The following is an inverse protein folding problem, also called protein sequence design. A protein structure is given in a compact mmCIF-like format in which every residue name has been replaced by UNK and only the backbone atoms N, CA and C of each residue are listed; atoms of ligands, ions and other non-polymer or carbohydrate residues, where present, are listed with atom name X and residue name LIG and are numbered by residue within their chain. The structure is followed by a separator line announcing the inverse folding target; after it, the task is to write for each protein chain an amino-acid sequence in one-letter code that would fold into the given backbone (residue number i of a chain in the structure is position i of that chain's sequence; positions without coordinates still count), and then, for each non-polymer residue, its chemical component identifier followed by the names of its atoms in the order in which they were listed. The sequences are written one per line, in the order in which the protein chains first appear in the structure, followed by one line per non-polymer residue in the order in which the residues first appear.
data_IF_248233335057
#
_entry.id   IF_248233335057
#
_cell.length_a   1.000
_cell.length_b   1.000
_cell.length_c   1.000
_cell.angle_alpha   90.00
_cell.angle_beta   90.00
_cell.angle_gamma   90.00
#
_symmetry.space_group_name_H-M   'P 1'
#
loop_
_entity.id
_entity.type
_entity.pdbx_description
1 polymer ?
#
# COMPACT_ATOMS: atom_id res chain seq x y z
N UNK A 1 8.94 -3.74 -16.64
CA UNK A 1 9.31 -4.52 -17.58
C UNK A 1 9.03 -3.04 -18.95
N UNK A 2 9.83 -2.99 -20.21
CA UNK A 2 9.42 -2.47 -21.55
C UNK A 2 10.23 -3.32 -22.42
N UNK A 3 9.19 -4.05 -23.37
CA UNK A 3 9.99 -4.63 -24.64
C UNK A 3 9.63 -4.37 -25.78
N UNK A 4 10.77 -3.81 -26.20
CA UNK A 4 10.34 -3.09 -27.89
C UNK A 4 11.40 -4.08 -28.62
N UNK A 5 11.00 -4.55 -29.98
CA UNK A 5 11.46 -5.46 -30.98
C UNK A 5 11.22 -4.18 -32.20
N UNK A 6 12.47 -4.28 -33.23
CA UNK A 6 12.73 -3.52 -34.04
C UNK A 6 13.22 -4.65 -35.13
N UNK A 7 12.62 -5.11 -36.43
CA UNK A 7 13.27 -6.02 -37.16
C UNK A 7 12.68 -5.74 -38.57
N UNK A 8 13.65 -6.01 -39.47
CA UNK A 8 13.16 -6.14 -40.49
C UNK A 8 12.60 -6.96 -41.35
N UNK A 9 11.55 -6.50 -42.40
CA UNK A 9 11.13 -8.09 -42.91
C UNK A 9 10.60 -8.11 -44.39
N UNK A 10 12.31 -8.05 -44.29
CA UNK A 10 12.62 -8.75 -45.95
C UNK A 10 13.28 -10.07 -45.54
N UNK A 11 12.62 -11.23 -46.22
CA UNK A 11 13.22 -12.77 -45.55
C UNK A 11 14.52 -13.01 -46.31
N UNK A 12 14.99 -11.76 -47.30
CA UNK A 12 16.26 -12.53 -47.98
C UNK A 12 17.56 -11.78 -47.57
N UNK A 13 17.04 -10.74 -46.67
CA UNK A 13 18.73 -9.83 -45.81
C UNK A 13 19.10 -10.60 -44.72
N UNK A 14 20.27 -11.34 -44.58
CA UNK A 14 20.92 -12.21 -43.22
C UNK A 14 21.57 -11.16 -42.80
N UNK A 15 21.67 -10.20 -41.63
CA UNK A 15 22.17 -9.67 -41.16
C UNK A 15 23.57 -9.99 -40.12
N UNK A 16 24.59 -10.69 -40.27
CA UNK A 16 25.62 -11.11 -39.37
C UNK A 16 26.13 -10.18 -38.09
N UNK A 17 25.49 -9.94 -37.15
CA UNK A 17 25.30 -8.99 -36.23
C UNK A 17 26.80 -9.25 -35.81
N UNK A 18 27.21 -7.77 -35.73
CA UNK A 18 28.87 -7.35 -35.43
C UNK A 18 28.56 -7.37 -33.65
N UNK A 19 29.44 -8.02 -32.91
CA UNK A 19 29.82 -7.87 -31.23
C UNK A 19 30.32 -6.78 -31.07
N UNK A 20 29.62 -6.01 -30.45
CA UNK A 20 29.90 -4.68 -29.37
C UNK A 20 28.77 -3.86 -29.84
N UNK A 21 27.64 -3.61 -30.88
CA UNK A 21 26.31 -2.44 -31.22
C UNK A 21 25.80 -3.56 -31.81
N UNK A 22 24.77 -3.84 -31.57
CA UNK A 22 23.29 -4.57 -32.80
C UNK A 22 23.44 -3.72 -33.46
N UNK A 23 23.79 -3.75 -35.15
CA UNK A 23 23.49 -2.90 -36.51
C UNK A 23 22.25 -3.02 -36.02
N UNK A 24 21.51 -1.63 -36.49
CA UNK A 24 20.42 -1.05 -36.66
C UNK A 24 19.96 -1.79 -37.85
N UNK A 25 18.59 -2.44 -38.25
CA UNK A 25 18.37 -2.74 -39.73
C UNK A 25 18.37 -1.71 -40.24
N UNK A 26 19.50 -1.31 -41.94
CA UNK A 26 19.70 -0.57 -42.27
C UNK A 26 17.83 -0.30 -43.38
N UNK A 27 17.64 0.78 -43.60
CA UNK A 27 16.55 1.75 -44.54
C UNK A 27 16.89 1.68 -45.53
N UNK A 28 17.63 0.75 -46.84
CA UNK A 28 17.23 0.87 -48.15
C UNK A 28 16.19 0.53 -48.45
N UNK A 29 15.89 1.45 -49.55
CA UNK A 29 15.02 1.18 -50.58
C UNK A 29 13.64 0.01 -51.03
N UNK A 30 14.58 -0.93 -50.36
CA UNK A 30 13.92 -2.51 -50.23
C UNK A 30 13.29 -3.09 -49.10
N UNK A 31 13.99 -2.49 -47.99
CA UNK A 31 13.70 -2.85 -46.41
C UNK A 31 12.50 -1.87 -45.81
N UNK A 32 11.14 -2.14 -45.80
CA UNK A 32 10.49 -1.11 -44.50
C UNK A 32 10.67 -1.84 -43.60
N UNK A 33 11.07 -0.64 -42.29
CA UNK A 33 11.34 -0.86 -41.07
C UNK A 33 9.92 -1.31 -40.50
N UNK A 34 9.66 -2.36 -39.61
CA UNK A 34 7.88 -2.32 -38.38
C UNK A 34 8.50 -1.79 -37.15
N UNK A 35 7.26 -1.37 -36.37
CA UNK A 35 7.86 -1.11 -35.24
C UNK A 35 6.59 -1.80 -34.58
N UNK A 36 6.65 -2.53 -33.28
CA UNK A 36 5.50 -3.77 -32.69
C UNK A 36 4.84 -2.39 -31.76
N UNK A 37 3.81 -2.49 -31.43
CA UNK A 37 3.02 -1.96 -30.37
C UNK A 37 3.10 -1.94 -29.26
N UNK A 38 4.12 -1.28 -28.97
CA UNK A 38 5.21 -1.82 -27.18
C UNK A 38 4.20 -1.45 -26.27
N UNK A 39 4.04 -2.50 -25.08
CA UNK A 39 3.63 -2.52 -23.75
C UNK A 39 4.57 -2.23 -22.55
N UNK A 40 3.79 -1.39 -21.14
CA UNK A 40 4.74 -1.48 -20.10
C UNK A 40 3.60 -1.65 -19.22
N UNK A 41 3.86 -2.43 -18.13
CA UNK A 41 2.86 -2.70 -16.79
C UNK A 41 3.96 -2.03 -16.02
N UNK A 42 3.13 -1.18 -14.87
CA UNK A 42 4.04 -0.43 -13.79
C UNK A 42 3.02 -1.50 -12.77
N UNK A 43 3.26 -1.95 -11.27
CA UNK A 43 2.78 -1.99 -10.25
C UNK A 43 3.01 -1.01 -9.05
N UNK A 44 2.13 -0.54 -8.43
CA UNK A 44 1.94 0.81 -7.02
C UNK A 44 2.24 -0.29 -5.92
N UNK A 45 2.86 0.36 -5.01
CA UNK A 45 2.92 0.06 -3.60
C UNK A 45 3.33 1.19 -2.93
N UNK A 46 2.63 1.25 -1.63
CA UNK A 46 3.33 2.54 -0.77
C UNK A 46 3.03 2.12 0.69
N UNK A 47 3.39 2.55 1.31
CA UNK A 47 3.62 2.28 2.89
C UNK A 47 2.79 3.21 4.31
N UNK A 48 3.08 2.63 5.30
CA UNK A 48 2.08 3.68 6.47
C UNK A 48 3.19 3.78 7.37
N UNK A 49 3.48 4.83 7.75
CA UNK A 49 4.24 5.20 8.88
C UNK A 49 3.57 5.51 10.51
N UNK A 50 4.13 5.22 11.47
CA UNK A 50 3.31 5.25 12.85
C UNK A 50 4.67 6.39 13.68
N UNK A 51 4.07 7.20 13.93
CA UNK A 51 4.80 7.69 14.95
C UNK A 51 4.53 7.75 16.45
N UNK A 52 5.70 7.37 17.10
CA UNK A 52 5.26 7.27 18.84
C UNK A 52 6.03 8.12 19.32
N UNK A 53 4.48 8.96 20.21
CA UNK A 53 4.35 9.88 20.81
C UNK A 53 4.26 9.70 22.29
N UNK A 54 4.76 10.38 23.61
CA UNK A 54 4.24 9.91 25.13
C UNK A 54 2.74 11.25 25.44
N UNK A 55 2.23 11.12 26.24
CA UNK A 55 0.71 11.39 26.61
C UNK A 55 1.19 13.10 26.67
N UNK A 56 2.28 13.61 26.45
CA UNK A 56 2.31 15.03 25.98
C UNK A 56 2.62 15.71 24.73
N UNK A 57 2.30 14.51 24.08
CA UNK A 57 3.03 14.83 22.65
C UNK A 57 4.10 15.00 21.94
N UNK A 58 5.25 14.25 22.94
CA UNK A 58 6.77 14.39 22.73
C UNK A 58 6.74 12.83 22.02
N UNK A 59 8.30 12.79 21.27
CA UNK A 59 8.45 11.85 20.28
C UNK A 59 9.26 10.69 21.27
N UNK A 60 8.64 9.96 20.88
CA UNK A 60 9.45 8.54 21.83
C UNK A 60 10.44 8.07 21.17
N UNK A 61 11.49 8.86 20.78
CA UNK A 61 12.88 8.08 20.30
C UNK A 61 13.46 7.40 20.60
N UNK A 62 14.21 6.70 20.09
CA UNK A 62 15.35 5.60 20.65
C UNK A 62 14.72 4.66 21.83
N UNK A 63 13.66 4.05 21.44
CA UNK A 63 12.90 3.32 21.82
C UNK A 63 12.66 1.36 21.24
N UNK A 64 13.96 1.58 20.91
CA UNK A 64 13.71 0.02 20.07
C UNK A 64 13.08 -1.47 20.60
N UNK A 65 12.51 -1.57 21.69
CA UNK A 65 11.91 -2.26 22.04
C UNK A 65 10.28 -2.26 21.90
N UNK A 66 10.05 -0.72 21.84
CA UNK A 66 8.54 -0.43 20.92
C UNK A 66 8.40 -1.31 19.41
N UNK A 67 7.42 -2.28 19.58
CA UNK A 67 7.23 -3.28 18.37
C UNK A 67 5.77 -3.16 17.84
N UNK A 68 5.29 -3.01 16.73
CA UNK A 68 4.01 -3.42 15.92
C UNK A 68 4.13 -4.07 15.29
N UNK A 69 2.52 -4.47 15.00
CA UNK A 69 1.90 -5.63 14.21
C UNK A 69 1.37 -5.28 13.01
N UNK A 70 1.07 -5.04 11.89
CA UNK A 70 0.20 -4.66 10.69
C UNK A 70 -0.11 -6.02 10.43
N UNK A 71 -1.44 -6.02 10.33
CA UNK A 71 -2.32 -6.99 9.83
C UNK A 71 -3.41 -6.67 8.81
N UNK A 72 -3.54 -7.67 7.83
CA UNK A 72 -4.49 -7.22 6.73
C UNK A 72 -4.43 -8.02 5.62
N UNK A 73 -5.21 -7.37 4.42
CA UNK A 73 -5.29 -7.89 3.20
C UNK A 73 -4.60 -6.97 1.73
N UNK A 74 -3.52 -7.13 1.37
CA UNK A 74 -3.41 -6.11 0.09
C UNK A 74 -3.50 -6.67 -1.08
N UNK A 75 -3.93 -5.73 -1.59
CA UNK A 75 -4.34 -5.80 -3.54
C UNK A 75 -3.38 -4.66 -4.56
N UNK A 76 -2.60 -5.32 -4.55
CA UNK A 76 -1.72 -4.68 -5.72
C UNK A 76 -2.26 -4.10 -7.18
N UNK A 77 -2.72 -2.98 -7.09
CA UNK A 77 -2.82 -2.66 -8.70
C UNK A 77 -1.97 -2.18 -9.73
N UNK A 78 -2.21 -2.63 -10.68
CA UNK A 78 -1.72 -3.18 -12.30
C UNK A 78 -1.79 -2.31 -13.12
N UNK A 79 -1.08 -1.51 -13.27
CA UNK A 79 -1.66 -0.40 -14.95
C UNK A 79 -0.64 -1.07 -16.16
N UNK A 80 -1.62 -1.26 -17.38
CA UNK A 80 -0.15 -1.83 -18.39
C UNK A 80 -1.06 -0.47 -19.12
N UNK A 81 0.18 0.18 -19.81
CA UNK A 81 -0.23 1.15 -20.85
C UNK A 81 0.69 -0.02 -22.29
N UNK A 82 -0.65 -0.07 -23.01
CA UNK A 82 -0.48 0.00 -24.22
C UNK A 82 -0.38 0.75 -25.15
N UNK A 83 0.19 1.21 -26.41
CA UNK A 83 0.56 2.01 -26.91
C UNK A 83 -0.27 0.82 -28.44
N UNK A 84 -1.62 1.80 -29.41
CA UNK A 84 -2.87 1.56 -29.88
C UNK A 84 -2.46 2.14 -30.83
N UNK A 85 -2.93 1.58 -32.17
CA UNK A 85 -2.56 2.41 -33.70
C UNK A 85 -4.47 2.84 -33.65
N UNK A 86 -5.22 3.43 -33.77
CA UNK A 86 -6.22 3.49 -34.28
C UNK A 86 -6.31 4.20 -35.68
N UNK A 87 -6.71 3.65 -36.58
CA UNK A 87 -7.44 4.07 -37.96
C UNK A 87 -7.58 5.62 -38.00
N UNK A 88 -7.12 6.52 -38.65
CA UNK A 88 -7.54 7.59 -38.51
C UNK A 88 -6.50 8.35 -40.25
N UNK A 89 -7.44 9.07 -40.82
CA UNK A 89 -7.14 9.64 -41.95
C UNK A 89 -5.42 11.19 -42.08
N UNK A 90 -5.51 11.35 -40.90
CA UNK A 90 -4.89 12.39 -40.14
C UNK A 90 -3.58 11.82 -39.45
N UNK A 91 -3.22 10.50 -39.64
CA UNK A 91 -2.51 9.75 -39.04
C UNK A 91 -1.04 9.52 -39.65
N UNK A 92 -0.05 9.21 -38.54
CA UNK A 92 1.04 8.95 -39.96
C UNK A 92 1.92 8.00 -40.22
N UNK A 93 0.85 6.78 -39.00
CA UNK A 93 1.54 5.37 -40.04
C UNK A 93 0.96 4.98 -40.68
N UNK A 94 1.37 3.86 -40.90
CA UNK A 94 1.01 2.59 -41.92
C UNK A 94 1.10 1.03 -41.45
N UNK A 95 0.28 0.23 -41.43
CA UNK A 95 0.19 -0.73 -41.26
C UNK A 95 0.54 -1.84 -42.00
N UNK A 96 1.85 -2.75 -41.48
CA UNK A 96 2.31 -4.13 -42.56
C UNK A 96 1.44 -4.98 -42.54
N UNK A 97 1.55 -5.86 -42.80
CA UNK A 97 1.07 -7.47 -43.40
C UNK A 97 1.42 -7.90 -42.02
N UNK A 98 2.49 -8.11 -41.90
CA UNK A 98 3.16 -8.71 -40.29
C UNK A 98 2.71 -7.54 -39.28
N UNK A 99 1.37 -6.91 -39.04
CA UNK A 99 0.95 -6.67 -38.09
C UNK A 99 1.69 -5.66 -37.18
N UNK A 100 3.00 -5.04 -37.45
CA UNK A 100 3.60 -3.73 -37.74
C UNK A 100 3.16 -2.38 -38.04
N UNK A 101 4.12 -1.40 -37.22
CA UNK A 101 3.58 0.00 -38.14
C UNK A 101 5.00 0.27 -38.34
N UNK A 102 4.83 1.75 -39.69
CA UNK A 102 5.62 2.29 -40.37
C UNK A 102 4.96 3.89 -40.51
N UNK A 103 6.07 4.64 -40.33
CA UNK A 103 6.32 6.44 -40.66
C UNK A 103 6.29 5.82 -42.32
N UNK A 104 7.52 5.39 -43.03
CA UNK A 104 7.60 5.06 -44.14
C UNK A 104 6.10 4.97 -45.26
N UNK A 105 5.95 5.76 -45.99
CA UNK A 105 4.81 5.69 -47.19
C UNK A 105 5.23 4.43 -48.25
N UNK A 106 4.50 4.07 -48.58
CA UNK A 106 4.45 2.93 -49.30
C UNK A 106 5.32 3.19 -50.98
N UNK A 107 6.27 2.43 -51.53
CA UNK A 107 7.08 2.57 -53.29
C UNK A 107 6.14 1.55 -53.44
N UNK A 108 6.41 1.83 -55.35
CA UNK A 108 6.30 0.26 -55.54
C UNK A 108 6.68 -0.72 -55.83
N UNK A 109 7.63 -0.65 -55.53
CA UNK A 109 8.91 -2.20 -54.73
C UNK A 109 8.21 -2.76 -53.72
N UNK A 110 7.65 -1.61 -52.19
CA UNK A 110 7.08 -2.26 -51.14
C UNK A 110 5.91 -2.32 -50.65
N UNK A 111 4.74 -2.11 -51.95
CA UNK A 111 3.46 -2.11 -51.99
C UNK A 111 2.98 -3.45 -51.26
N UNK A 112 3.62 -5.14 -51.41
CA UNK A 112 2.94 -5.89 -51.01
C UNK A 112 3.87 -6.43 -49.67
N UNK A 113 4.22 -5.15 -49.03
CA UNK A 113 4.50 -5.24 -47.22
C UNK A 113 3.09 -4.43 -46.62
N UNK A 114 2.26 -3.57 -47.19
CA UNK A 114 1.22 -2.97 -46.43
C UNK A 114 0.26 -3.72 -46.47
N UNK A 115 -0.58 -3.38 -45.48
CA UNK A 115 -2.36 -4.03 -45.67
C UNK A 115 -2.91 -3.00 -46.71
N UNK A 116 -2.43 -1.87 -45.87
CA UNK A 116 -2.97 -1.08 -46.95
C UNK A 116 -2.50 0.55 -47.32
N UNK A 117 -1.81 1.13 -48.47
CA UNK A 117 -0.76 1.74 -49.05
C UNK A 117 -1.40 2.96 -48.63
N UNK A 118 -2.69 3.21 -48.49
CA UNK A 118 -3.53 4.88 -48.50
C UNK A 118 -4.03 4.82 -47.06
N UNK A 119 -3.99 3.77 -46.41
CA UNK A 119 -4.95 3.57 -45.09
C UNK A 119 -3.64 3.92 -43.53
N UNK A 120 -3.95 5.46 -43.56
CA UNK A 120 -3.49 5.64 -42.13
C UNK A 120 -3.92 5.35 -40.49
N UNK A 121 -3.29 5.53 -39.70
CA UNK A 121 -3.14 4.96 -38.30
C UNK A 121 -2.30 6.02 -37.28
N UNK A 122 -3.28 6.40 -36.51
CA UNK A 122 -2.42 7.83 -35.53
C UNK A 122 -2.31 6.62 -33.94
N UNK A 123 -0.90 6.72 -33.92
CA UNK A 123 -0.84 6.63 -32.45
C UNK A 123 -1.31 6.74 -31.26
N UNK A 124 -1.77 6.29 -30.29
CA UNK A 124 -1.63 6.58 -28.68
C UNK A 124 -1.62 6.00 -27.94
N UNK A 125 -1.83 6.35 -26.65
CA UNK A 125 -1.52 5.15 -25.24
C UNK A 125 -2.54 5.10 -24.60
N UNK A 126 -2.95 4.05 -24.42
CA UNK A 126 -3.95 3.54 -23.34
C UNK A 126 -3.16 2.60 -22.40
N UNK A 127 -4.56 3.16 -20.95
CA UNK A 127 -4.40 2.69 -20.19
C UNK A 127 -5.46 1.60 -19.58
N UNK A 128 -4.91 0.61 -18.98
CA UNK A 128 -5.73 -0.30 -18.71
C UNK A 128 -5.51 -0.87 -17.23
N UNK A 129 -5.93 -0.90 -16.21
CA UNK A 129 -5.86 -0.78 -14.86
C UNK A 129 -6.56 -1.85 -14.72
N UNK A 130 -5.64 -3.05 -13.94
CA UNK A 130 -6.05 -3.86 -13.45
C UNK A 130 -5.95 -4.22 -11.89
N UNK A 131 -6.54 -5.17 -11.28
CA UNK A 131 -6.67 -5.75 -9.74
C UNK A 131 -5.60 -7.20 -9.80
N UNK A 132 -4.80 -6.88 -9.10
CA UNK A 132 -3.73 -8.22 -9.00
C UNK A 132 -4.13 -8.87 -7.71
N UNK A 133 -3.77 -10.45 -7.53
CA UNK A 133 -4.47 -11.46 -6.43
C UNK A 133 -4.15 -10.67 -5.02
N UNK A 134 -4.84 -10.75 -4.08
CA UNK A 134 -5.26 -10.69 -2.79
C UNK A 134 -4.22 -10.97 -2.12
N UNK A 135 -3.16 -10.46 -0.93
CA UNK A 135 -2.40 -11.36 -0.39
C UNK A 135 -2.45 -10.83 0.93
N UNK A 136 -2.84 -11.90 2.64
CA UNK A 136 -2.69 -11.52 3.38
C UNK A 136 -0.85 -11.01 3.86
N UNK A 137 -0.93 -10.15 4.84
CA UNK A 137 -0.29 -9.81 5.17
C UNK A 137 -0.01 -9.57 6.59
N UNK A 138 0.81 -9.92 7.52
CA UNK A 138 1.07 -10.07 9.02
C UNK A 138 2.73 -10.10 8.95
N UNK A 139 3.31 -8.58 9.44
CA UNK A 139 4.71 -7.76 9.50
C UNK A 139 4.73 -7.39 10.98
N UNK A 140 5.53 -7.93 11.84
CA UNK A 140 6.40 -6.93 12.80
C UNK A 140 6.96 -6.27 12.41
N UNK A 141 6.95 -4.51 13.15
CA UNK A 141 8.00 -3.61 12.99
C UNK A 141 8.46 -3.05 14.43
N UNK A 142 9.54 -2.62 14.31
CA UNK A 142 10.00 -1.84 15.69
C UNK A 142 10.74 -0.58 15.60
N UNK A 143 10.07 -0.04 16.23
CA UNK A 143 10.56 1.85 16.44
C UNK A 143 12.08 2.02 16.37
N UNK A 144 12.12 3.00 15.30
CA UNK A 144 13.64 3.28 15.37
C UNK A 144 14.03 4.08 16.30
N UNK A 145 15.44 4.75 15.50
CA UNK A 145 16.19 5.66 17.06
C UNK A 145 15.32 7.63 17.23
N UNK A 146 14.06 7.56 15.62
CA UNK A 146 13.63 8.83 15.59
C UNK A 146 12.20 8.76 15.95
N UNK A 147 11.88 7.90 16.66
CA UNK A 147 10.33 7.28 17.38
C UNK A 147 9.32 6.95 15.89
N UNK A 148 9.74 5.96 14.45
CA UNK A 148 9.34 6.02 13.79
C UNK A 148 8.83 4.68 13.52
N UNK A 149 7.68 3.61 13.13
CA UNK A 149 8.23 2.44 12.43
C UNK A 149 7.20 2.48 11.15
N UNK A 150 8.01 2.20 9.66
CA UNK A 150 7.02 2.05 8.53
C UNK A 150 7.23 0.63 8.47
N UNK A 151 6.07 0.94 8.05
CA UNK A 151 4.96 -0.42 6.98
C UNK A 151 4.81 -0.16 5.70
N UNK A 152 6.28 -0.72 4.44
CA UNK A 152 6.42 -0.45 3.39
C UNK A 152 5.70 -1.75 2.22
N UNK A 153 5.26 -1.88 1.01
CA UNK A 153 5.11 -2.75 0.17
C UNK A 153 3.90 -3.09 0.12
N UNK A 154 2.74 -2.11 0.99
CA UNK A 154 1.14 -2.22 1.06
C UNK A 154 0.63 -1.74 -0.20
N UNK A 155 -0.54 -2.38 -0.59
CA UNK A 155 -1.24 -2.05 -1.86
C UNK A 155 -2.59 -1.63 -1.19
N UNK A 156 -3.55 -1.38 -2.11
CA UNK A 156 -5.09 -1.32 -1.60
C UNK A 156 -5.03 -2.31 -0.52
N UNK A 157 -6.24 -1.74 0.89
CA UNK A 157 -7.14 -2.86 1.32
C UNK A 157 -6.75 -2.06 3.12
N UNK A 158 -7.66 -2.90 3.52
CA UNK A 158 -7.84 -2.19 4.98
C UNK A 158 -7.00 -2.85 5.79
N UNK A 159 -5.83 -2.33 6.60
CA UNK A 159 -4.90 -2.94 7.57
C UNK A 159 -5.48 -2.58 8.46
N UNK A 160 -5.06 -3.25 10.16
CA UNK A 160 -5.04 -3.37 11.67
C UNK A 160 -3.47 -3.26 12.05
N UNK A 161 -3.28 -2.23 12.64
CA UNK A 161 -1.88 -1.77 13.24
C UNK A 161 -2.25 -2.16 14.98
N UNK A 162 -1.41 -2.54 15.42
CA UNK A 162 -1.44 -3.01 16.81
C UNK A 162 -0.23 -2.84 17.96
N UNK A 163 -0.20 -2.06 18.62
CA UNK A 163 0.98 -2.14 19.39
C UNK A 163 1.55 -3.78 20.07
N UNK A 164 2.84 -3.98 19.79
CA UNK A 164 3.15 -5.07 20.77
C UNK A 164 3.90 -4.97 21.72
N UNK A 165 4.81 -4.53 21.95
CA UNK A 165 5.40 -4.28 22.82
C UNK A 165 5.73 -2.63 22.76
N UNK A 166 5.57 -1.98 24.45
CA UNK A 166 6.14 -0.72 24.53
C UNK A 166 7.08 -0.03 24.78
N UNK A 167 7.18 1.23 24.62
CA UNK A 167 9.00 1.79 24.85
C UNK A 167 8.70 1.40 26.86
N UNK A 168 10.14 1.17 27.10
CA UNK A 168 10.72 1.12 28.66
C UNK A 168 9.95 2.14 29.39
N UNK A 169 9.36 2.36 30.65
CA UNK A 169 8.65 3.29 31.40
C UNK A 169 6.96 3.62 31.06
N UNK A 170 6.97 2.92 30.02
CA UNK A 170 5.60 3.02 29.30
C UNK A 170 4.18 1.73 29.72
N UNK A 171 3.46 2.03 29.58
CA UNK A 171 2.07 1.36 29.37
C UNK A 171 1.93 0.90 27.52
N UNK A 172 1.76 -0.21 27.46
CA UNK A 172 1.23 -1.04 26.41
C UNK A 172 -0.01 0.09 25.54
N UNK A 173 -0.17 0.08 24.57
CA UNK A 173 -1.42 0.88 24.43
C UNK A 173 -2.32 -0.26 24.13
N UNK A 174 -3.68 -0.37 24.99
CA UNK A 174 -4.52 -1.57 24.00
C UNK A 174 -5.47 -1.05 22.89
N UNK A 175 -4.86 0.01 21.88
CA UNK A 175 -5.85 0.00 21.04
C UNK A 175 -5.47 -0.82 20.02
N UNK A 176 -6.39 -1.27 18.69
CA UNK A 176 -6.10 -1.01 17.71
C UNK A 176 -6.73 0.12 16.36
N UNK A 177 -5.52 0.10 15.65
CA UNK A 177 -5.47 1.05 14.73
C UNK A 177 -5.92 0.54 13.67
N UNK A 178 -7.28 1.62 12.49
CA UNK A 178 -7.58 0.78 11.28
C UNK A 178 -7.50 2.03 10.34
N UNK A 179 -6.46 1.57 9.42
CA UNK A 179 -6.02 2.41 7.86
C UNK A 179 -6.76 1.58 6.51
N UNK A 180 -7.54 2.10 6.57
CA UNK A 180 -7.78 1.77 4.44
C UNK A 180 -6.86 2.89 3.54
N UNK A 181 -6.19 1.57 2.77
CA UNK A 181 -5.62 2.02 1.67
C UNK A 181 -6.43 1.95 0.54
N UNK A 182 -6.66 3.13 -0.38
CA UNK A 182 -6.79 2.92 -1.89
C UNK A 182 -6.46 3.75 -2.76
N UNK A 183 -6.18 3.38 -3.99
CA UNK A 183 -5.49 4.19 -5.07
C UNK A 183 -6.36 4.37 -6.47
N UNK A 184 -6.18 5.06 -6.87
CA UNK A 184 -6.63 5.03 -8.99
C UNK A 184 -5.12 5.62 -9.18
N UNK A 185 -4.74 4.02 -9.90
CA UNK A 185 -3.37 4.40 -10.81
C UNK A 185 -3.44 4.69 -12.29
N UNK A 186 -2.28 5.00 -12.46
CA UNK A 186 -2.30 5.54 -14.15
C UNK A 186 -0.95 5.37 -14.70
N UNK A 187 -0.96 5.41 -15.98
CA UNK A 187 0.76 5.50 -16.37
C UNK A 187 1.46 6.86 -15.58
N UNK A 188 0.79 7.46 -15.25
CA UNK A 188 1.71 8.28 -14.59
C UNK A 188 2.25 8.63 -12.82
N UNK A 189 0.90 7.84 -12.22
CA UNK A 189 1.09 7.31 -11.21
C UNK A 189 -0.27 6.90 -10.56
N UNK A 190 0.17 6.34 -9.20
CA UNK A 190 -1.14 6.48 -8.54
C UNK A 190 -1.19 7.24 -7.91
N UNK A 191 -2.86 7.73 -7.93
CA UNK A 191 -3.69 8.76 -6.00
C UNK A 191 -4.16 7.94 -5.33
N UNK A 192 -3.11 7.93 -4.34
CA UNK A 192 -3.27 7.67 -3.33
C UNK A 192 -4.38 8.07 -2.01
N UNK A 193 -5.15 7.49 -1.19
CA UNK A 193 -6.22 8.05 -0.10
C UNK A 193 -5.72 7.08 1.19
N UNK A 194 -5.61 7.34 2.25
CA UNK A 194 -5.38 8.64 2.47
C UNK A 194 -4.33 9.30 1.97
N UNK A 195 -4.34 10.54 1.39
CA UNK A 195 -3.06 11.33 1.27
C UNK A 195 -2.07 11.94 2.42
N UNK A 196 -2.19 11.62 3.37
CA UNK A 196 -1.42 12.16 4.50
C UNK A 196 0.20 11.63 4.77
N UNK A 197 0.95 11.73 4.02
CA UNK A 197 2.22 11.65 3.89
C UNK A 197 3.30 11.99 5.17
N UNK A 198 3.91 11.02 5.19
CA UNK A 198 5.61 11.98 6.41
C UNK A 198 5.82 13.16 5.55
N UNK A 199 6.82 14.06 6.39
CA UNK A 199 7.40 15.20 5.69
C UNK A 199 8.20 14.87 4.90
N UNK A 200 9.49 13.27 5.46
CA UNK A 200 10.53 12.78 4.56
C UNK A 200 9.65 11.70 3.66
N UNK A 201 10.57 11.66 2.01
CA UNK A 201 9.96 10.96 1.01
C UNK A 201 9.78 9.19 1.35
N UNK A 202 9.29 8.78 2.62
CA UNK A 202 9.29 7.62 2.52
C UNK A 202 8.01 7.01 2.31
N UNK A 203 7.82 7.24 1.04
CA UNK A 203 6.65 6.79 -0.05
C UNK A 203 5.53 5.89 0.38
N UNK A 204 4.97 6.82 1.97
CA UNK A 204 4.21 6.41 2.47
C UNK A 204 2.55 7.41 2.15
N UNK A 205 1.79 6.99 2.49
CA UNK A 205 0.38 7.76 2.37
C UNK A 205 -0.19 8.04 3.49
N UNK A 206 -0.03 7.44 4.53
CA UNK A 206 -0.72 7.63 6.11
C UNK A 206 0.16 7.72 7.15
N UNK A 207 0.33 9.19 7.72
CA UNK A 207 1.04 8.97 9.38
C UNK A 207 0.02 8.81 11.05
N UNK A 208 0.10 7.38 11.25
CA UNK A 208 -0.49 6.97 12.48
C UNK A 208 0.25 7.42 13.79
N UNK A 209 0.04 8.24 14.38
CA UNK A 209 -0.02 8.92 15.76
C UNK A 209 -0.09 7.50 16.70
N UNK A 210 0.53 7.15 17.53
CA UNK A 210 0.03 6.17 18.86
C UNK A 210 1.00 6.79 20.13
N UNK A 211 0.10 7.45 20.99
CA UNK A 211 0.55 7.55 22.62
C UNK A 211 0.49 6.74 23.62
N UNK A 212 1.58 6.79 23.87
CA UNK A 212 1.55 5.67 25.71
C UNK A 212 1.80 6.71 26.56
N UNK A 213 1.25 6.10 27.47
CA UNK A 213 1.07 6.66 28.61
C UNK A 213 2.19 6.12 30.09
N UNK A 214 2.64 7.35 30.90
CA UNK A 214 3.61 7.18 31.67
C UNK A 214 2.42 6.35 32.53
N UNK A 215 3.60 5.46 33.70
CA UNK A 215 3.15 5.00 34.89
C UNK A 215 2.94 3.55 35.15
N UNK A 216 2.36 3.15 36.20
CA UNK A 216 1.95 1.98 36.92
C UNK A 216 0.63 1.69 36.63
N UNK A 217 0.07 0.65 35.16
CA UNK A 217 -1.02 -0.13 35.39
C UNK A 217 -1.13 -0.58 37.27
N UNK A 218 -1.81 -0.16 37.85
CA UNK A 218 -2.06 -0.95 39.19
C UNK A 218 -2.70 -2.27 38.51
N UNK A 219 -2.52 -3.96 38.58
CA UNK A 219 -3.45 -4.35 38.28
C UNK A 219 -4.71 -3.90 39.19
N UNK A 220 -6.09 -3.98 38.39
CA UNK A 220 -7.00 -4.26 39.17
C UNK A 220 -7.01 -5.20 40.66
N UNK A 221 -6.87 -4.85 41.29
CA UNK A 221 -6.72 -6.06 42.72
C UNK A 221 -7.51 -5.78 42.97
N UNK A 222 -9.11 -7.11 42.74
CA UNK A 222 -10.15 -7.14 42.85
C UNK A 222 -11.04 -8.07 41.78
N UNK A 223 -10.58 -9.55 41.73
CA UNK A 223 -11.35 -10.30 41.91
C UNK A 223 -12.07 -10.44 42.24
N UNK A 224 -13.10 -11.59 42.14
CA UNK A 224 -14.21 -11.78 42.71
C UNK A 224 -14.05 -11.89 44.32
N UNK A 225 -12.94 -12.55 44.92
CA UNK A 225 -12.50 -12.98 46.05
C UNK A 225 -13.20 -11.28 47.16
N UNK A 226 -12.41 -10.03 46.33
CA UNK A 226 -12.76 -8.78 47.52
C UNK A 226 -14.17 -8.37 47.43
N UNK A 227 -14.67 -8.45 46.16
CA UNK A 227 -16.32 -8.03 46.65
C UNK A 227 -16.78 -8.71 47.50
N UNK A 228 -16.56 -10.27 47.67
CA UNK A 228 -17.12 -11.04 48.76
C UNK A 228 -16.76 -10.58 49.92
N UNK A 229 -15.78 -10.21 50.35
CA UNK A 229 -15.47 -9.26 51.57
C UNK A 229 -15.93 -7.73 51.62
N UNK A 230 -16.27 -7.24 50.32
CA UNK A 230 -17.13 -5.89 51.14
C UNK A 230 -19.00 -6.12 51.01
N UNK A 231 -19.13 -7.15 50.17
CA UNK A 231 -20.13 -7.81 50.56
C UNK A 231 -20.80 -8.38 52.09
N UNK A 232 -19.90 -9.21 53.08
CA UNK A 232 -20.26 -10.02 53.73
C UNK A 232 -19.34 -8.71 54.99
N UNK A 233 -18.45 -7.78 54.62
CA UNK A 233 -18.71 -6.96 55.64
C UNK A 233 -19.71 -5.91 55.83
N UNK A 234 -19.97 -5.34 54.72
CA UNK A 234 -21.19 -4.35 54.89
C UNK A 234 -22.73 -4.84 55.47
N UNK A 235 -22.46 -6.40 55.36
CA UNK A 235 -23.60 -7.41 55.72
C UNK A 235 -23.83 -7.39 57.52
N UNK A 236 -22.18 -7.86 58.05
CA UNK A 236 -21.96 -7.29 59.33
C UNK A 236 -22.15 -5.97 59.77
N UNK A 237 -22.02 -5.11 58.90
CA UNK A 237 -22.20 -3.98 60.01
C UNK A 237 -23.51 -3.52 59.86
N UNK A 238 -23.98 -4.44 59.14
CA UNK A 238 -25.85 -3.37 58.74
C UNK A 238 -26.31 -4.47 59.96
N UNK A 239 -25.77 -5.88 60.30
CA UNK A 239 -26.64 -6.63 61.44
C UNK A 239 -25.85 -5.98 62.73
N UNK A 240 -25.20 -5.01 62.61
CA UNK A 240 -24.21 -4.68 64.13
C UNK A 240 -25.14 -3.74 64.37
N UNK A 241 -25.45 -2.63 63.19
CA UNK A 241 -26.06 -1.30 63.37
C UNK A 241 -27.76 -1.31 64.63
N UNK A 242 -28.20 -2.55 63.49
CA UNK A 242 -29.75 -3.42 64.02
C UNK A 242 -29.84 -3.33 65.70
N UNK A 243 -28.30 -4.70 65.75
CA UNK A 243 -28.00 -5.15 67.15
C UNK A 243 -28.41 -3.67 68.26
N UNK A 244 -27.22 -2.87 67.97
CA UNK A 244 -27.33 -1.50 68.91
C UNK A 244 -28.28 -0.45 69.02
N UNK A 245 -29.29 -0.55 67.92
CA UNK A 245 -30.19 0.18 67.74
C UNK A 245 -31.70 -0.53 68.63
N UNK A 246 -31.48 -1.53 68.89
CA UNK A 246 -32.55 -2.71 69.28
C UNK A 246 -31.76 -2.57 70.92
N UNK A 247 -30.95 -2.75 70.96
CA UNK A 247 -30.08 -2.63 72.98
C UNK A 247 -30.45 -1.22 73.34
N UNK A 248 -30.32 -0.14 72.31
CA UNK A 248 -30.38 1.20 73.15
C UNK A 248 -31.72 1.75 73.27
N UNK A 249 -32.73 0.79 72.33
CA UNK A 249 -34.56 0.91 72.41
C UNK A 249 -34.82 0.10 73.91
N UNK A 250 -34.12 -1.13 73.96
CA UNK A 250 -34.79 -2.02 75.47
C UNK A 250 -33.94 -0.97 76.65
N UNK A 251 -32.82 -0.51 76.79
CA UNK A 251 -32.17 0.45 78.02
C UNK A 251 -33.04 1.51 77.99
N UNK A 252 -33.58 2.22 76.99
CA UNK A 252 -34.55 3.19 77.24
C UNK A 252 -35.95 2.91 77.74
N UNK A 253 -35.89 1.81 77.42
CA UNK A 253 -37.88 1.26 78.48
C UNK A 253 -37.35 0.74 79.79
N UNK A 254 -36.51 0.27 80.30
CA UNK A 254 -35.83 0.21 81.88
C UNK A 254 -35.55 1.14 82.28
N UNK A 255 -35.62 2.51 82.45
CA UNK A 255 -35.67 3.66 82.85
C UNK A 255 -37.16 4.69 83.18
#
# INVERSE_FOLDING_TARGET
NSVNLTYSNNPNQKYQGTTGTPDEPNSDEKDVMGITPPSLTKVYTTGIRILKLDQDGKVLAGTQRAKFTITGEKLNRVVTVKTVFAQDDAGEYYKLKDGTYTKTPSTETTADKYESTTQKYKKSTQDDATVQDSKTVTVEGTVDDNGYVIFSGLGDGTYKIRETYAPDGYNLDPNEYTITIGSNPTKDGPEWSPATPGEDNDYTVATQNVTNKKGIILPATGGIGTVIFYVVGSLLIGAAGVLFVTKRKNTAKEK
#
